data_IF_627197176747
#
_entry.id   IF_627197176747
#
_cell.length_a   1.000
_cell.length_b   1.000
_cell.length_c   1.000
_cell.angle_alpha   90.00
_cell.angle_beta   90.00
_cell.angle_gamma   90.00
#
_symmetry.space_group_name_H-M   'P 1'
#
loop_
_entity.id
_entity.type
_entity.pdbx_description
1 polymer ?
#
# COMPACT_ATOMS: atom_id res chain seq x y z
N UNK A 1 8.56 -9.43 11.07
CA UNK A 1 7.92 -8.36 11.24
C UNK A 1 6.80 -8.39 10.05
N UNK A 2 5.56 -7.43 10.60
CA UNK A 2 4.76 -6.98 8.92
C UNK A 2 4.79 -5.99 9.05
N UNK A 3 4.63 -6.17 7.51
CA UNK A 3 3.95 -4.50 7.15
C UNK A 3 2.58 -4.47 7.01
N UNK A 4 1.56 -3.43 7.16
CA UNK A 4 0.13 -3.10 6.92
C UNK A 4 0.35 -1.87 5.73
N UNK A 5 -0.48 -2.03 4.73
CA UNK A 5 -0.52 -0.73 4.00
C UNK A 5 -1.78 -0.91 4.00
N UNK A 6 -2.62 0.45 4.66
CA UNK A 6 -3.96 0.84 4.69
C UNK A 6 -4.29 1.90 3.41
N UNK A 7 -5.04 1.43 2.43
CA UNK A 7 -5.55 2.22 1.86
C UNK A 7 -7.02 2.45 1.51
N UNK A 8 -6.93 3.88 1.71
CA UNK A 8 -8.66 4.68 1.53
C UNK A 8 -8.36 5.26 0.24
N UNK A 9 -9.52 4.70 -0.87
CA UNK A 9 -9.46 4.74 -2.15
C UNK A 9 -10.75 5.70 -2.28
N UNK A 10 -10.58 6.78 -3.10
CA UNK A 10 -11.14 7.69 -3.55
C UNK A 10 -11.56 7.47 -5.29
N UNK A 11 -12.27 8.13 -5.86
CA UNK A 11 -12.39 8.13 -7.64
C UNK A 11 -11.11 8.68 -7.90
N UNK A 12 -10.14 9.87 -7.23
CA UNK A 12 -9.10 10.49 -7.84
C UNK A 12 -7.72 10.03 -6.85
N UNK A 13 -7.46 9.38 -5.73
CA UNK A 13 -6.74 9.57 -5.21
C UNK A 13 -6.72 7.92 -4.26
N UNK A 14 -5.40 7.84 -3.93
CA UNK A 14 -5.18 6.28 -3.23
C UNK A 14 -4.47 6.97 -1.72
N UNK A 15 -4.90 7.16 -0.33
CA UNK A 15 -4.58 7.53 0.35
C UNK A 15 -3.78 6.39 1.31
N UNK A 16 -3.09 6.18 1.34
CA UNK A 16 -1.86 5.25 1.64
C UNK A 16 -1.51 5.16 3.12
N UNK A 17 -1.61 4.78 4.21
CA UNK A 17 -0.96 4.60 5.28
C UNK A 17 0.27 3.21 5.69
N UNK A 18 1.49 3.36 5.90
CA UNK A 18 2.34 2.20 5.82
C UNK A 18 2.77 2.01 7.30
N UNK A 19 2.31 1.04 8.18
CA UNK A 19 2.17 0.65 9.31
C UNK A 19 3.43 -0.69 10.07
N UNK A 20 3.60 -0.83 11.07
CA UNK A 20 4.61 -2.07 11.18
C UNK A 20 3.92 -2.56 12.06
N UNK A 21 3.79 -3.66 12.75
CA UNK A 21 3.49 -4.75 14.15
C UNK A 21 4.23 -4.07 15.43
N UNK A 22 5.21 -3.36 14.60
CA UNK A 22 6.61 -2.67 15.94
C UNK A 22 5.68 -1.48 16.57
N UNK A 23 5.53 -1.47 18.04
CA UNK A 23 4.92 -0.47 18.66
C UNK A 23 6.37 0.56 19.10
N UNK A 24 7.06 0.57 18.58
CA UNK A 24 8.38 1.56 18.54
C UNK A 24 8.39 2.25 17.17
N UNK A 25 7.52 1.55 15.93
CA UNK A 25 8.17 2.00 14.31
C UNK A 25 6.72 1.81 13.68
N UNK A 26 5.57 2.22 14.35
CA UNK A 26 4.26 2.02 14.37
C UNK A 26 3.91 2.60 13.01
N UNK A 27 4.33 3.99 12.54
CA UNK A 27 3.75 4.65 11.69
C UNK A 27 5.01 4.72 10.40
N UNK A 28 5.22 4.40 9.31
CA UNK A 28 6.42 4.72 8.39
C UNK A 28 6.27 5.82 7.80
N UNK A 29 5.23 5.71 7.01
CA UNK A 29 4.70 6.88 6.13
C UNK A 29 2.94 6.98 6.03
N UNK A 30 2.68 8.07 5.61
CA UNK A 30 1.67 8.69 4.90
C UNK A 30 1.60 9.55 3.76
N UNK A 31 1.07 8.90 2.83
CA UNK A 31 0.70 9.76 1.59
C UNK A 31 -0.46 9.63 0.50
N UNK A 32 -0.43 10.59 -0.35
CA UNK A 32 -1.76 10.82 -1.37
C UNK A 32 -0.96 10.12 -2.31
N UNK A 33 -1.27 9.04 -3.07
CA UNK A 33 -1.03 9.30 -4.96
C UNK A 33 -2.11 9.24 -5.84
N UNK A 34 -2.35 9.32 -7.02
CA UNK A 34 -3.20 9.49 -8.08
C UNK A 34 -4.01 7.72 -8.33
N UNK A 35 -5.30 7.89 -8.05
CA UNK A 35 -6.13 6.44 -8.46
C UNK A 35 -5.74 5.88 -9.66
N UNK A 36 -4.25 5.43 -10.23
CA UNK A 36 -4.12 5.41 -11.09
C UNK A 36 -3.21 3.88 -11.29
N UNK A 37 -2.79 3.29 -12.39
CA UNK A 37 -1.67 2.58 -12.38
C UNK A 37 -0.20 3.13 -12.12
N UNK A 38 -0.14 4.57 -12.11
CA UNK A 38 1.54 5.01 -11.64
C UNK A 38 1.11 5.02 -10.10
N UNK A 39 0.09 6.16 -9.28
CA UNK A 39 -0.30 5.82 -8.28
C UNK A 39 -0.20 4.30 -7.59
N UNK A 40 -0.49 3.57 -8.21
CA UNK A 40 0.05 2.25 -7.25
C UNK A 40 0.82 1.65 -7.38
N UNK A 41 2.15 2.01 -8.89
CA UNK A 41 3.15 1.61 -8.83
C UNK A 41 4.01 2.36 -7.37
N UNK A 42 3.81 3.79 -7.83
CA UNK A 42 4.47 4.23 -6.12
C UNK A 42 4.53 3.90 -5.04
N UNK A 43 2.82 3.29 -4.75
CA UNK A 43 2.93 2.83 -3.96
C UNK A 43 3.83 1.42 -3.13
N UNK A 44 3.95 0.49 -4.37
CA UNK A 44 4.57 -0.86 -4.65
C UNK A 44 6.27 -0.25 -4.19
N UNK A 45 6.71 0.72 -5.48
CA UNK A 45 8.07 0.76 -4.95
C UNK A 45 8.40 0.85 -3.49
N UNK A 46 7.40 2.30 -2.48
CA UNK A 46 7.67 2.33 -1.29
C UNK A 46 7.87 0.67 -0.27
N UNK A 47 6.99 0.18 -0.54
CA UNK A 47 6.46 -1.15 -0.25
C UNK A 47 7.39 -1.60 -0.11
N UNK A 48 8.55 -1.86 -1.53
CA UNK A 48 9.86 -2.51 -1.92
C UNK A 48 11.11 -1.94 -1.00
N UNK A 49 10.85 -1.03 -1.23
CA UNK A 49 12.27 0.39 -0.64
C UNK A 49 12.06 -0.02 1.04
N UNK A 50 10.66 -0.65 1.71
CA UNK A 50 10.51 -1.07 3.26
C UNK A 50 11.27 -2.07 3.84
N UNK A 51 10.67 -2.83 2.44
CA UNK A 51 11.16 -4.18 2.77
C UNK A 51 12.71 -4.38 2.59
N UNK A 52 13.56 -3.89 1.95
CA UNK A 52 15.01 -3.41 1.65
C UNK A 52 15.76 -3.36 2.83
N UNK A 53 14.83 -2.00 3.56
CA UNK A 53 15.20 -1.94 4.95
C UNK A 53 15.39 -2.47 6.34
N UNK A 54 14.14 -3.22 6.16
CA UNK A 54 13.18 -3.94 7.15
C UNK A 54 13.18 -5.38 6.76
N UNK A 55 13.58 -6.26 8.00
CA UNK A 55 12.72 -7.64 7.72
C UNK A 55 11.39 -8.15 7.71
N UNK A 56 10.93 -7.84 6.61
CA UNK A 56 9.39 -8.17 6.82
C UNK A 56 9.24 -9.49 6.16
N UNK A 57 8.23 -10.26 7.02
CA UNK A 57 7.93 -11.25 7.00
C UNK A 57 6.60 -11.97 6.08
N UNK A 58 5.68 -10.39 6.54
CA UNK A 58 4.44 -10.43 6.09
C UNK A 58 4.13 -9.05 5.38
N UNK A 59 3.24 -9.00 3.88
CA UNK A 59 3.04 -7.99 3.82
C UNK A 59 1.35 -8.01 3.72
N UNK A 60 0.56 -7.20 4.34
CA UNK A 60 -0.72 -6.91 4.26
C UNK A 60 -1.18 -5.67 4.12
N UNK A 61 -2.11 -5.55 2.86
CA UNK A 61 -2.85 -4.58 2.02
C UNK A 61 -4.36 -4.56 2.43
N UNK A 62 -4.32 -3.99 3.32
CA UNK A 62 -6.12 -3.24 4.03
C UNK A 62 -6.41 -1.90 2.71
N UNK A 63 -7.64 -3.01 1.98
CA UNK A 63 -8.29 -1.47 1.27
C UNK A 63 -9.70 -1.26 1.99
N UNK A 64 -10.06 -0.27 2.13
CA UNK A 64 -11.54 0.66 2.12
C UNK A 64 -11.68 1.19 0.94
N UNK A 65 -12.89 0.46 0.22
CA UNK A 65 -13.31 0.77 -0.98
C UNK A 65 -14.58 1.40 -1.11
N UNK A 66 -15.00 2.70 -1.30
CA UNK A 66 -16.01 3.51 -1.44
C UNK A 66 -17.34 2.97 -2.62
N UNK A 67 -16.51 2.85 -3.33
CA UNK A 67 -17.07 2.14 -5.02
C UNK A 67 -16.62 1.33 -5.66
N UNK A 68 -17.21 0.80 -6.43
CA UNK A 68 -16.65 0.06 -7.60
C UNK A 68 -15.86 1.57 -8.69
N UNK A 69 -14.83 1.25 -9.09
CA UNK A 69 -13.77 2.08 -9.54
C UNK A 69 -13.23 1.30 -11.02
N UNK A 70 -12.82 1.95 -11.97
CA UNK A 70 -12.98 1.38 -13.05
C UNK A 70 -11.15 1.03 -13.02
N UNK A 71 -10.38 1.43 -12.59
CA UNK A 71 -9.03 0.77 -12.06
C UNK A 71 -9.06 0.11 -10.52
N UNK A 72 -8.64 -1.10 -10.08
CA UNK A 72 -8.86 -1.87 -9.34
C UNK A 72 -7.94 -2.08 -8.31
N UNK A 73 -7.17 -1.50 -7.45
CA UNK A 73 -6.21 -1.52 -6.78
C UNK A 73 -5.70 -2.96 -6.24
N UNK A 74 -6.81 -3.16 -5.80
CA UNK A 74 -6.35 -4.81 -5.32
C UNK A 74 -5.99 -6.20 -6.56
N UNK A 75 -6.82 -5.74 -7.54
CA UNK A 75 -6.17 -6.64 -8.36
C UNK A 75 -4.85 -5.91 -9.17
N UNK A 76 -4.77 -4.91 -9.38
CA UNK A 76 -2.57 -4.58 -9.68
C UNK A 76 -1.81 -5.09 -8.44
N UNK A 77 -2.62 -4.92 -7.03
CA UNK A 77 -1.15 -5.44 -5.86
C UNK A 77 -1.77 -6.88 -6.11
N UNK A 78 -2.15 -7.69 -6.59
CA UNK A 78 -2.60 -9.11 -6.18
C UNK A 78 -1.69 -9.94 -7.25
N UNK A 79 -1.55 -9.50 -8.45
CA UNK A 79 -1.31 -9.90 -9.32
C UNK A 79 0.15 -9.30 -10.01
N UNK A 80 0.94 -8.79 -8.67
CA UNK A 80 2.32 -8.00 -8.87
C UNK A 80 2.77 -9.42 -8.36
N UNK A 81 4.17 -10.02 -9.40
CA UNK A 81 4.99 -10.69 -9.18
C UNK A 81 6.15 -10.18 -8.30
N UNK A 82 6.00 -8.95 -7.62
CA UNK A 82 7.38 -8.79 -6.56
C UNK A 82 6.71 -8.14 -5.68
N UNK A 83 5.15 -8.60 -5.08
CA UNK A 83 4.56 -8.47 -4.35
C UNK A 83 4.09 -10.34 -3.46
#
# INVERSE_FOLDING_TARGET
MKLFVGLDVSSEKLDACFMTDDSTLSVLKEASFENSQLGASQIKELILEFSQNIEIEKLVIGMEATSLYSFHPSMFFKEDSEL
#
